data_IF_413525142134
#
_entry.id   IF_413525142134
#
_cell.length_a   1.000
_cell.length_b   1.000
_cell.length_c   1.000
_cell.angle_alpha   90.00
_cell.angle_beta   90.00
_cell.angle_gamma   90.00
#
_symmetry.space_group_name_H-M   'P 1'
#
loop_
_entity.id
_entity.type
_entity.pdbx_description
1 polymer ?
#
# COMPACT_ATOMS: atom_id res chain seq x y z
N UNK A 1 23.64 4.54 4.47
CA UNK A 1 23.78 5.88 4.16
C UNK A 1 21.74 6.14 4.48
N UNK A 2 21.23 6.94 4.93
CA UNK A 2 19.80 7.70 5.11
C UNK A 2 20.04 9.16 3.82
N UNK A 3 19.27 9.80 4.23
CA UNK A 3 19.19 10.99 3.52
C UNK A 3 19.82 12.52 4.71
N UNK A 4 19.97 13.19 3.90
CA UNK A 4 20.25 14.56 4.34
C UNK A 4 18.96 14.92 5.31
N UNK A 5 18.89 15.24 6.67
CA UNK A 5 17.92 15.71 7.78
C UNK A 5 18.25 17.45 7.53
N UNK A 6 17.48 18.05 6.76
CA UNK A 6 17.43 19.73 6.61
C UNK A 6 16.33 20.45 7.29
N UNK A 7 17.14 21.19 8.27
CA UNK A 7 15.95 22.21 9.04
C UNK A 7 16.27 23.42 9.14
N UNK A 8 16.67 23.92 8.09
CA UNK A 8 16.77 25.05 7.50
C UNK A 8 16.87 25.59 6.02
N UNK A 9 16.52 26.35 5.97
CA UNK A 9 16.63 26.84 4.22
C UNK A 9 17.33 27.83 3.93
N UNK A 10 19.38 26.73 3.74
CA UNK A 10 20.22 27.17 3.61
C UNK A 10 20.78 26.71 2.49
N UNK A 11 20.91 27.62 0.92
CA UNK A 11 21.07 26.80 -0.31
C UNK A 11 22.70 27.03 -0.15
N UNK A 12 23.73 27.26 0.44
CA UNK A 12 25.24 27.18 0.56
C UNK A 12 25.35 25.69 1.59
N UNK A 13 24.48 25.73 2.31
CA UNK A 13 24.90 24.47 3.39
C UNK A 13 25.82 23.12 2.40
N UNK A 14 26.48 22.58 2.87
CA UNK A 14 27.03 21.44 2.81
C UNK A 14 26.11 20.08 3.50
N UNK A 15 25.31 19.25 2.67
CA UNK A 15 24.43 18.69 3.30
C UNK A 15 25.28 16.93 3.50
N UNK A 16 25.28 16.59 4.24
CA UNK A 16 25.65 15.22 4.63
C UNK A 16 24.34 14.28 5.00
N UNK A 17 24.73 13.17 4.46
CA UNK A 17 23.86 11.90 4.49
C UNK A 17 23.79 11.30 5.82
N UNK A 18 22.65 11.40 6.80
CA UNK A 18 22.36 11.14 8.11
C UNK A 18 22.49 9.43 8.11
N UNK A 19 22.25 8.47 8.77
CA UNK A 19 22.12 6.96 8.87
C UNK A 19 20.66 6.94 9.05
N UNK A 20 20.26 5.75 8.50
CA UNK A 20 19.43 5.25 8.59
C UNK A 20 18.21 4.90 9.75
N UNK A 21 19.33 5.17 10.50
CA UNK A 21 18.78 5.52 12.86
C UNK A 21 18.30 6.53 12.61
N UNK A 22 19.13 7.77 12.54
CA UNK A 22 19.16 8.85 12.32
C UNK A 22 17.81 9.17 11.89
N UNK A 23 17.77 9.32 10.85
CA UNK A 23 16.53 9.75 9.77
C UNK A 23 14.93 9.11 10.94
N UNK A 24 15.01 7.89 11.16
CA UNK A 24 14.02 7.51 11.70
C UNK A 24 13.80 8.22 13.26
N UNK A 25 15.24 8.45 13.90
CA UNK A 25 14.84 9.19 14.82
C UNK A 25 14.44 10.67 15.01
N UNK A 26 14.64 11.07 13.81
CA UNK A 26 14.21 12.89 13.71
C UNK A 26 12.62 12.38 13.27
N UNK A 27 12.25 11.18 12.45
CA UNK A 27 10.88 11.05 12.03
C UNK A 27 9.93 11.72 13.43
N UNK A 28 10.45 10.12 14.33
CA UNK A 28 9.64 10.20 15.26
C UNK A 28 9.74 11.64 16.56
N UNK A 29 10.84 12.02 16.46
CA UNK A 29 11.45 13.58 16.86
C UNK A 29 9.93 14.71 16.42
N UNK A 30 10.35 14.58 15.56
CA UNK A 30 9.08 15.28 14.63
C UNK A 30 7.44 15.10 15.03
N UNK A 31 7.58 14.11 14.72
CA UNK A 31 6.16 13.57 14.84
C UNK A 31 5.40 13.64 16.78
N UNK A 32 6.58 13.23 17.27
CA UNK A 32 6.07 13.29 18.63
C UNK A 32 6.19 15.22 19.11
N UNK A 33 7.01 15.96 18.44
CA UNK A 33 6.63 17.56 18.92
C UNK A 33 5.37 18.26 17.91
N UNK A 34 5.00 17.52 17.22
CA UNK A 34 3.80 18.18 15.86
C UNK A 34 2.54 17.55 17.00
N UNK A 35 2.95 16.16 18.33
CA UNK A 35 1.44 15.49 18.14
C UNK A 35 0.72 16.86 19.46
N UNK A 36 1.20 17.55 20.11
CA UNK A 36 0.20 18.35 21.01
C UNK A 36 -0.85 19.30 19.65
N UNK A 37 -0.57 19.84 18.91
CA UNK A 37 -0.49 20.54 17.78
C UNK A 37 -1.81 19.98 16.76
N UNK A 38 -1.59 19.05 16.49
CA UNK A 38 -2.71 17.82 15.57
C UNK A 38 -3.84 17.82 16.20
N UNK A 39 -4.91 18.27 15.76
CA UNK A 39 -6.04 18.26 16.39
C UNK A 39 -7.05 16.72 16.17
N UNK A 40 -7.47 16.74 16.48
CA UNK A 40 -8.76 15.15 16.55
C UNK A 40 -9.25 15.02 15.60
N UNK A 41 -10.10 16.32 15.23
CA UNK A 41 -10.57 16.40 13.97
C UNK A 41 -10.34 17.69 12.95
N UNK A 42 -9.77 17.35 11.70
CA UNK A 42 -9.43 18.29 10.52
C UNK A 42 -11.03 18.69 10.13
N UNK A 43 -10.63 19.73 9.21
CA UNK A 43 -11.42 20.26 8.19
C UNK A 43 -12.22 19.63 7.44
N UNK A 44 -10.86 18.99 6.60
CA UNK A 44 -10.83 17.78 5.23
C UNK A 44 -9.54 17.10 5.81
N UNK A 45 -9.71 15.90 4.84
CA UNK A 45 -8.69 14.87 4.85
C UNK A 45 -7.30 15.11 3.94
N UNK A 46 -7.30 16.49 4.06
CA UNK A 46 -5.58 16.94 3.02
C UNK A 46 -4.80 17.76 4.20
N UNK A 47 -5.44 17.69 5.54
CA UNK A 47 -4.95 18.45 6.71
C UNK A 47 -5.23 16.93 7.78
N UNK A 48 -3.79 16.64 8.48
CA UNK A 48 -3.47 15.99 9.28
C UNK A 48 -4.44 15.90 10.42
N UNK A 49 -4.99 14.87 11.00
CA UNK A 49 -5.61 14.85 11.80
C UNK A 49 -4.72 13.91 13.17
N UNK A 50 -5.38 13.11 14.52
CA UNK A 50 -5.03 12.39 15.11
C UNK A 50 -5.02 11.11 14.76
N UNK A 51 -5.85 10.69 13.99
CA UNK A 51 -6.02 9.27 12.64
C UNK A 51 -4.86 9.18 12.17
N UNK A 52 -4.63 10.39 11.44
CA UNK A 52 -3.22 10.64 10.40
C UNK A 52 -2.24 10.45 11.25
N UNK A 53 -1.84 10.95 12.52
CA UNK A 53 -1.11 10.97 13.09
C UNK A 53 -0.95 9.27 13.71
N UNK A 54 -1.37 8.45 14.33
CA UNK A 54 -1.32 7.39 14.67
C UNK A 54 -1.08 6.52 13.32
N UNK A 55 -1.25 6.28 12.12
CA UNK A 55 -1.30 5.65 11.00
C UNK A 55 0.54 6.35 10.59
N UNK A 56 1.03 7.37 10.73
CA UNK A 56 1.80 7.12 10.58
C UNK A 56 2.91 6.86 11.31
N UNK A 57 2.59 6.81 12.96
CA UNK A 57 3.82 5.68 13.36
C UNK A 57 3.36 4.56 13.78
N UNK A 58 1.97 4.18 13.04
CA UNK A 58 2.11 2.77 13.12
C UNK A 58 2.80 2.07 11.63
N UNK A 59 3.02 2.99 10.85
CA UNK A 59 3.58 3.01 9.48
C UNK A 59 5.53 2.91 9.64
N UNK A 60 5.78 3.55 10.54
CA UNK A 60 6.80 4.12 10.62
C UNK A 60 7.69 2.90 11.79
N UNK A 61 6.77 2.28 12.68
CA UNK A 61 7.07 1.05 13.95
C UNK A 61 7.19 -0.10 12.92
N UNK A 62 6.36 -0.28 12.25
CA UNK A 62 6.12 -1.57 11.18
C UNK A 62 7.15 -1.71 10.23
N UNK A 63 7.73 -0.35 9.97
CA UNK A 63 9.14 -0.60 9.04
C UNK A 63 10.40 -0.47 9.99
N UNK A 64 10.01 -0.60 11.12
CA UNK A 64 11.34 -0.52 11.94
C UNK A 64 11.68 -1.83 12.75
N UNK A 65 10.17 -2.67 12.47
CA UNK A 65 10.50 -3.91 13.32
C UNK A 65 9.25 -4.02 14.86
N UNK A 66 9.50 -2.62 15.36
CA UNK A 66 8.92 -2.54 16.60
C UNK A 66 7.31 -2.49 16.61
N UNK A 67 6.87 -3.94 16.26
CA UNK A 67 5.90 -5.01 16.80
C UNK A 67 4.55 -4.16 17.67
N UNK A 68 4.85 -4.02 18.38
CA UNK A 68 4.63 -3.70 19.89
C UNK A 68 4.23 -2.05 19.64
N UNK A 69 4.70 -1.32 19.06
CA UNK A 69 4.55 -0.01 19.18
C UNK A 69 3.65 0.41 17.69
N UNK A 70 3.94 -0.66 17.11
CA UNK A 70 2.83 -0.66 15.48
C UNK A 70 1.67 -1.21 15.62
N UNK A 71 1.38 -2.09 16.60
CA UNK A 71 0.40 -2.42 16.57
C UNK A 71 -0.60 -1.44 17.86
N UNK A 72 0.32 -0.85 18.82
CA UNK A 72 -0.52 0.17 19.59
C UNK A 72 -0.92 1.41 18.74
N UNK A 73 -0.72 1.61 18.01
CA UNK A 73 -0.98 3.09 17.16
C UNK A 73 -1.81 2.86 16.35
N UNK A 74 -1.74 1.43 15.46
CA UNK A 74 -2.71 1.20 14.26
C UNK A 74 -4.08 1.38 15.06
N UNK A 75 -4.10 0.27 16.25
CA UNK A 75 -5.49 0.14 16.97
C UNK A 75 -5.63 1.65 17.42
N UNK A 76 -4.82 2.41 17.99
CA UNK A 76 -5.15 3.61 18.08
C UNK A 76 -5.70 4.79 16.73
N UNK A 77 -5.56 4.28 16.13
CA UNK A 77 -5.68 4.69 14.67
C UNK A 77 -7.38 4.50 14.29
N UNK A 78 -7.42 3.05 14.55
CA UNK A 78 -8.52 2.83 13.84
C UNK A 78 -10.07 2.93 15.13
N UNK A 79 -9.48 3.13 16.19
CA UNK A 79 -10.38 3.91 17.00
C UNK A 79 -11.19 5.49 16.55
N UNK A 80 -10.22 5.79 16.00
CA UNK A 80 -10.75 7.44 15.69
C UNK A 80 -10.83 7.39 14.44
N UNK A 81 -11.01 6.09 13.34
CA UNK A 81 -11.39 5.57 12.11
C UNK A 81 -11.07 4.60 11.66
N UNK A 82 -12.41 3.48 11.55
CA UNK A 82 -12.38 2.43 11.89
C UNK A 82 -13.25 2.05 10.46
N UNK A 83 -13.77 3.14 9.06
CA UNK A 83 -14.56 3.28 8.12
C UNK A 83 -13.63 2.61 7.07
N UNK A 84 -14.79 1.29 6.47
CA UNK A 84 -14.19 0.32 5.25
C UNK A 84 -15.38 0.85 4.20
N UNK A 85 -14.56 0.93 2.85
CA UNK A 85 -15.70 0.85 1.61
C UNK A 85 -16.13 -0.33 1.39
N UNK A 86 -17.00 -0.43 1.75
CA UNK A 86 -17.86 -1.94 0.96
C UNK A 86 -18.09 -2.10 -0.68
N UNK A 87 -17.11 -2.32 -1.29
CA UNK A 87 -16.96 -2.93 -2.58
C UNK A 87 -18.34 -3.74 -3.39
N UNK A 88 -19.32 -4.18 -2.26
CA UNK A 88 -20.60 -5.06 -2.41
C UNK A 88 -21.49 -3.66 -2.59
N UNK A 89 -21.42 -2.85 -2.45
CA UNK A 89 -22.30 -1.41 -2.63
C UNK A 89 -21.98 -1.03 -4.25
N UNK A 90 -21.13 -1.53 -4.48
CA UNK A 90 -20.57 -1.00 -6.11
C UNK A 90 -20.84 -1.76 -7.38
N UNK A 91 -21.03 -1.82 -8.81
CA UNK A 91 -20.95 -2.04 -9.78
C UNK A 91 -20.14 -1.55 -10.73
N UNK A 92 -19.30 -2.52 -11.70
CA UNK A 92 -18.87 -1.99 -12.90
C UNK A 92 -20.09 -1.87 -14.04
N UNK A 93 -19.38 -0.70 -14.79
CA UNK A 93 -19.75 -0.60 -16.42
C UNK A 93 -18.53 -0.62 -17.20
N UNK A 94 -18.74 -1.59 -18.50
CA UNK A 94 -18.13 -1.47 -19.91
C UNK A 94 -18.21 -0.69 -20.66
N UNK A 95 -17.52 0.19 -21.74
CA UNK A 95 -17.57 1.13 -22.63
C UNK A 95 -17.15 2.73 -21.80
N UNK A 96 -16.59 2.58 -21.00
CA UNK A 96 -16.42 3.38 -19.90
C UNK A 96 -14.90 3.22 -19.32
N UNK A 97 -14.33 4.79 -19.74
CA UNK A 97 -13.64 5.16 -18.71
C UNK A 97 -13.47 5.93 -17.44
N UNK A 98 -14.32 6.48 -17.31
CA UNK A 98 -14.63 7.50 -16.51
C UNK A 98 -16.39 6.77 -15.80
N UNK A 99 -15.99 6.40 -14.82
CA UNK A 99 -17.36 5.80 -13.84
C UNK A 99 -17.22 4.59 -14.27
N UNK A 100 -16.56 3.66 -14.47
CA UNK A 100 -16.25 2.44 -14.23
C UNK A 100 -16.72 1.60 -13.67
N UNK A 101 -16.73 1.67 -12.56
CA UNK A 101 -16.99 1.61 -10.83
C UNK A 101 -17.74 2.59 -10.49
N UNK A 102 -19.22 2.62 -10.09
CA UNK A 102 -20.14 3.50 -9.53
C UNK A 102 -21.04 2.67 -8.74
N UNK A 103 -22.01 3.61 -8.38
CA UNK A 103 -22.90 2.99 -7.02
C UNK A 103 -24.03 1.80 -7.71
N UNK A 104 -24.00 0.78 -7.22
CA UNK A 104 -25.53 0.12 -7.89
C UNK A 104 -26.45 1.13 -7.71
N UNK A 105 -27.09 0.88 -9.11
CA UNK A 105 -28.90 1.91 -9.58
C UNK A 105 -28.32 3.40 -9.71
N UNK A 106 -27.18 4.01 -9.02
CA UNK A 106 -26.79 5.16 -9.89
C UNK A 106 -25.63 5.38 -10.34
N UNK A 107 -25.45 4.90 -11.44
CA UNK A 107 -24.06 5.47 -12.28
C UNK A 107 -23.20 6.90 -12.87
N UNK A 108 -24.45 7.57 -11.93
CA UNK A 108 -23.84 9.23 -11.74
C UNK A 108 -22.93 9.12 -10.19
N UNK A 109 -22.87 8.46 -9.36
CA UNK A 109 -22.01 8.07 -8.18
C UNK A 109 -21.14 6.96 -8.24
N UNK A 110 -19.99 7.34 -8.39
CA UNK A 110 -18.79 7.39 -9.04
C UNK A 110 -18.46 6.49 -7.12
N UNK A 111 -17.38 5.59 -7.01
CA UNK A 111 -16.51 4.91 -6.15
C UNK A 111 -15.78 6.25 -6.06
N UNK A 112 -16.03 6.36 -4.24
CA UNK A 112 -14.81 7.36 -3.97
C UNK A 112 -13.26 7.57 -4.36
N UNK A 113 -12.61 8.73 -4.75
CA UNK A 113 -11.43 9.27 -4.84
C UNK A 113 -10.50 9.84 -3.91
N UNK A 114 -11.03 10.86 -3.79
CA UNK A 114 -10.34 11.99 -2.57
C UNK A 114 -11.13 12.14 -0.96
N UNK A 115 -12.60 12.17 -0.98
CA UNK A 115 -13.10 12.03 -0.32
C UNK A 115 -13.67 10.37 0.04
N UNK A 116 -12.57 9.54 0.13
CA UNK A 116 -12.32 8.03 0.41
C UNK A 116 -13.07 7.93 2.35
N UNK A 117 -14.01 6.87 2.35
CA UNK A 117 -14.02 6.90 3.68
C UNK A 117 -13.22 6.52 4.88
N UNK A 118 -12.32 5.79 3.77
CA UNK A 118 -11.16 5.08 4.53
C UNK A 118 -10.03 6.38 4.60
N UNK A 119 -9.63 7.03 4.38
CA UNK A 119 -8.50 8.14 4.30
C UNK A 119 -8.87 9.07 5.33
N UNK A 120 -7.27 8.71 6.17
CA UNK A 120 -7.17 9.20 7.13
C UNK A 120 -6.04 10.48 7.27
N UNK A 121 -5.67 10.65 6.08
CA UNK A 121 -4.50 11.38 5.73
C UNK A 121 -4.64 11.48 3.97
N UNK A 122 -5.14 12.24 3.38
CA UNK A 122 -4.87 12.47 1.63
C UNK A 122 -3.31 13.28 1.15
N UNK A 123 -2.74 12.54 0.74
CA UNK A 123 -1.62 12.42 -0.26
C UNK A 123 -2.25 12.13 -1.40
N UNK A 124 -2.41 13.21 -2.32
CA UNK A 124 -2.96 13.14 -3.54
C UNK A 124 -1.90 13.21 -4.94
N UNK A 125 -1.87 11.57 -5.64
CA UNK A 125 -0.57 11.62 -6.54
C UNK A 125 -1.40 11.14 -7.74
N UNK A 126 -1.47 11.96 -8.36
CA UNK A 126 -1.88 12.88 -10.02
C UNK A 126 -1.48 11.86 -11.01
N UNK A 127 -2.02 10.96 -11.34
CA UNK A 127 -1.83 9.51 -12.52
C UNK A 127 -2.46 8.76 -12.80
N UNK A 128 -2.63 7.93 -14.30
CA UNK A 128 -3.08 6.65 -13.59
C UNK A 128 -2.35 5.86 -14.34
N UNK A 129 -2.23 4.57 -13.98
CA UNK A 129 -1.99 3.68 -14.69
C UNK A 129 -2.91 2.57 -15.45
N UNK A 130 -4.11 3.06 -15.73
CA UNK A 130 -5.06 2.18 -16.37
C UNK A 130 -4.60 1.78 -18.10
N UNK A 131 -4.68 0.89 -18.06
CA UNK A 131 -4.50 0.18 -19.36
C UNK A 131 -2.98 0.16 -19.90
N UNK A 132 -1.90 0.26 -18.56
CA UNK A 132 -0.39 0.87 -18.53
C UNK A 132 0.11 -0.19 -17.95
N UNK A 133 -0.46 -1.33 -16.96
CA UNK A 133 0.16 -2.36 -16.24
C UNK A 133 -0.68 -3.68 -16.59
N UNK A 134 0.35 -4.57 -16.05
CA UNK A 134 -0.48 -5.70 -16.30
C UNK A 134 0.34 -6.76 -15.09
N UNK A 135 -0.91 -7.46 -14.46
CA UNK A 135 -0.70 -8.56 -13.34
C UNK A 135 0.03 -9.65 -13.99
N UNK A 136 1.65 -9.20 -12.94
CA UNK A 136 2.34 -10.58 -12.85
C UNK A 136 1.31 -11.76 -12.97
N UNK A 137 2.03 -13.02 -13.49
CA UNK A 137 1.45 -14.28 -12.99
C UNK A 137 1.12 -14.92 -11.79
N UNK A 138 2.20 -14.66 -10.87
CA UNK A 138 1.78 -14.56 -9.62
C UNK A 138 0.73 -13.86 -8.69
N UNK A 139 0.53 -12.83 -9.02
CA UNK A 139 -0.45 -12.29 -8.72
C UNK A 139 -1.71 -12.24 -9.07
N UNK A 140 -1.54 -12.87 -10.49
CA UNK A 140 -3.23 -13.65 -10.49
C UNK A 140 -3.64 -14.60 -9.74
N UNK A 141 -2.52 -15.30 -9.44
CA UNK A 141 -2.41 -16.51 -8.80
C UNK A 141 -2.87 -16.44 -6.93
N UNK A 142 -2.68 -14.89 -6.72
CA UNK A 142 -2.55 -14.49 -5.19
C UNK A 142 -4.41 -13.77 -5.27
N UNK A 143 -4.73 -13.80 -6.68
CA UNK A 143 -6.08 -12.92 -6.47
C UNK A 143 -7.14 -14.41 -6.55
N UNK A 144 -6.92 -15.74 -6.92
CA UNK A 144 -7.65 -16.58 -6.94
C UNK A 144 -7.00 -17.45 -5.72
N UNK A 145 -6.43 -17.39 -4.68
CA UNK A 145 -6.40 -18.37 -3.62
C UNK A 145 -7.13 -17.99 -2.55
N UNK A 146 -7.27 -19.15 -1.83
CA UNK A 146 -7.84 -18.61 -0.04
C UNK A 146 -9.86 -17.76 -0.49
N UNK A 147 -10.24 -18.00 -1.48
CA UNK A 147 -11.71 -17.38 -1.76
C UNK A 147 -12.82 -18.47 -0.90
N UNK A 148 -12.44 -19.68 -1.06
CA UNK A 148 -13.20 -20.49 -0.83
C UNK A 148 -14.98 -20.89 -1.57
N UNK A 149 -14.45 -19.86 -2.78
CA UNK A 149 -15.86 -19.54 -3.99
C UNK A 149 -16.28 -18.24 -3.99
N UNK A 150 -16.20 -17.31 -3.16
CA UNK A 150 -16.48 -15.96 -2.90
C UNK A 150 -15.11 -14.80 -4.20
N UNK A 151 -15.64 -14.27 -4.47
CA UNK A 151 -15.78 -13.22 -5.89
C UNK A 151 -15.15 -11.97 -5.46
N UNK A 152 -13.73 -11.74 -5.56
CA UNK A 152 -12.33 -10.85 -4.86
C UNK A 152 -13.35 -9.53 -6.09
N UNK A 153 -13.65 -8.47 -5.11
CA UNK A 153 -14.83 -7.75 -6.38
C UNK A 153 -13.41 -6.28 -6.76
N UNK A 154 -12.16 -6.61 -5.88
CA UNK A 154 -10.95 -5.99 -6.15
C UNK A 154 -10.53 -6.40 -7.60
N UNK A 155 -10.03 -7.74 -8.04
CA UNK A 155 -10.13 -8.14 -9.26
C UNK A 155 -11.26 -7.80 -10.16
N UNK A 156 -12.26 -8.03 -9.99
CA UNK A 156 -13.55 -7.89 -10.97
C UNK A 156 -13.54 -6.25 -11.20
N UNK A 157 -13.22 -5.90 -10.37
CA UNK A 157 -13.96 -3.89 -10.55
C UNK A 157 -12.45 -3.18 -11.28
N UNK A 158 -11.37 -3.82 -10.83
CA UNK A 158 -9.80 -3.20 -11.39
C UNK A 158 -8.87 -3.83 -12.36
N UNK A 159 -9.43 -4.57 -12.92
CA UNK A 159 -8.77 -5.39 -13.88
C UNK A 159 -9.79 -6.01 -14.79
N UNK A 160 -9.17 -5.92 -16.02
CA UNK A 160 -9.76 -6.91 -16.98
C UNK A 160 -8.39 -8.14 -17.59
N UNK A 161 -9.29 -8.62 -18.16
CA UNK A 161 -8.56 -10.11 -18.94
C UNK A 161 -8.94 -10.25 -20.31
N UNK A 162 -7.75 -10.58 -20.79
CA UNK A 162 -7.63 -10.77 -22.58
C UNK A 162 -7.72 -9.60 -23.38
N UNK A 163 -8.88 -8.52 -23.23
CA UNK A 163 -9.57 -7.17 -23.18
C UNK A 163 -9.91 -6.26 -22.31
N UNK A 164 -9.81 -4.79 -22.29
CA UNK A 164 -11.04 -3.79 -22.20
C UNK A 164 -11.43 -2.80 -23.42
N UNK A 165 -13.10 -2.72 -22.75
CA UNK A 165 -13.26 -1.68 -23.71
C UNK A 165 -13.34 -0.44 -22.50
N UNK A 166 -12.63 0.88 -22.71
CA UNK A 166 -12.58 1.68 -22.08
C UNK A 166 -13.47 2.94 -22.94
N UNK A 167 -14.26 2.37 -23.29
CA UNK A 167 -15.19 3.70 -24.50
C UNK A 167 -14.84 4.36 -25.45
N UNK A 168 -13.74 3.60 -25.93
CA UNK A 168 -13.18 3.91 -27.13
C UNK A 168 -13.17 2.14 -28.37
N UNK A 169 -12.10 2.38 -29.13
CA UNK A 169 -11.95 0.94 -29.60
C UNK A 169 -11.63 0.01 -28.20
N UNK A 170 -11.79 -0.90 -28.32
CA UNK A 170 -11.23 -2.31 -27.68
C UNK A 170 -9.78 -2.61 -27.68
N UNK A 171 -8.76 -2.35 -26.33
CA UNK A 171 -7.59 -2.65 -26.12
C UNK A 171 -7.61 -4.21 -25.87
N UNK A 172 -6.78 -5.16 -26.88
CA UNK A 172 -6.37 -6.35 -26.86
C UNK A 172 -5.49 -6.81 -26.15
N UNK A 173 -5.46 -7.16 -25.36
CA UNK A 173 -4.05 -8.03 -24.51
C UNK A 173 -4.15 -9.61 -24.32
N UNK A 174 -4.78 -10.39 -24.99
CA UNK A 174 -4.81 -11.82 -25.43
C UNK A 174 -3.74 -12.56 -23.99
N UNK A 175 -4.65 -13.62 -23.01
CA UNK A 175 -3.44 -14.13 -22.05
C UNK A 175 -3.26 -13.31 -20.62
N UNK A 176 -3.26 -12.08 -20.79
CA UNK A 176 -2.69 -10.99 -19.87
C UNK A 176 -4.15 -10.45 -18.86
N UNK A 177 -3.30 -9.59 -18.09
CA UNK A 177 -4.64 -9.20 -17.18
C UNK A 177 -4.16 -7.45 -17.10
N UNK A 178 -4.82 -6.99 -17.05
CA UNK A 178 -4.56 -5.70 -17.76
C UNK A 178 -5.20 -4.30 -15.95
N UNK A 179 -4.64 -3.82 -15.13
CA UNK A 179 -5.59 -2.63 -14.52
C UNK A 179 -6.42 -2.10 -15.04
N UNK A 180 -7.22 -1.39 -15.02
CA UNK A 180 -7.84 -0.98 -16.06
C UNK A 180 -9.39 -0.03 -15.40
N UNK A 181 -8.61 0.11 -14.05
CA UNK A 181 -9.43 1.41 -12.77
C UNK A 181 -9.08 2.49 -12.99
N UNK A 182 -9.70 3.62 -13.38
CA UNK A 182 -9.62 5.13 -13.74
C UNK A 182 -9.83 5.31 -11.79
N UNK A 183 -8.98 5.66 -11.29
CA UNK A 183 -8.89 6.32 -9.93
C UNK A 183 -7.65 6.80 -9.63
N UNK A 184 -7.71 8.51 -8.91
CA UNK A 184 -6.98 9.00 -7.86
C UNK A 184 -6.57 7.90 -6.63
N UNK A 185 -4.65 7.33 -7.00
CA UNK A 185 -4.25 7.12 -5.41
C UNK A 185 -4.18 7.51 -4.33
N UNK A 186 -4.77 7.94 -3.77
CA UNK A 186 -4.42 8.35 -2.19
C UNK A 186 -3.12 7.38 -1.41
N UNK A 187 -1.55 8.19 -1.68
CA UNK A 187 -0.47 7.70 -1.26
C UNK A 187 -0.43 8.02 0.48
N UNK A 188 -1.06 8.88 1.34
CA UNK A 188 -1.50 8.75 2.35
C UNK A 188 -1.30 7.81 3.16
N UNK A 189 -2.36 8.19 4.44
CA UNK A 189 -2.82 7.27 5.32
C UNK A 189 -4.45 6.66 5.31
N UNK A 190 -4.26 5.59 5.51
CA UNK A 190 -6.11 5.05 5.07
C UNK A 190 -5.95 4.01 6.67
N UNK A 191 -7.44 3.71 6.68
CA UNK A 191 -8.10 2.77 8.06
C UNK A 191 -7.59 1.52 7.69
N UNK A 192 -7.83 1.06 6.05
CA UNK A 192 -7.64 -0.13 5.51
C UNK A 192 -5.97 -0.28 5.63
N UNK A 193 -5.01 0.21 5.86
CA UNK A 193 -3.95 -0.08 5.78
C UNK A 193 -3.40 -0.01 7.58
N UNK A 194 -4.03 0.56 8.34
CA UNK A 194 -4.17 0.55 9.82
C UNK A 194 -4.77 -1.17 10.37
N UNK A 195 -6.00 -1.76 9.92
CA UNK A 195 -6.25 -3.02 9.60
C UNK A 195 -5.27 -4.05 9.46
N UNK A 196 -4.38 -4.15 7.85
CA UNK A 196 -3.71 -4.62 8.20
C UNK A 196 -2.37 -4.84 8.88
N UNK A 197 -1.93 -3.67 8.99
CA UNK A 197 -0.42 -2.97 10.08
C UNK A 197 -1.08 -4.46 11.70
N UNK A 198 -2.04 -3.87 12.06
CA UNK A 198 -2.23 -4.74 13.42
C UNK A 198 -2.94 -6.07 12.88
N UNK A 199 -3.57 -6.42 11.96
CA UNK A 199 -3.66 -7.37 11.55
C UNK A 199 -2.32 -8.32 11.58
N UNK A 200 -1.21 -7.76 11.13
CA UNK A 200 0.09 -8.66 10.59
C UNK A 200 1.23 -8.43 11.98
N UNK A 201 1.14 -7.20 12.71
CA UNK A 201 0.99 -7.24 14.19
C UNK A 201 0.75 -8.44 15.28
N UNK A 202 -0.73 -8.16 15.28
CA UNK A 202 -1.49 -9.67 15.98
C UNK A 202 -0.96 -10.98 15.72
N UNK A 203 -0.41 -11.22 14.06
CA UNK A 203 -0.09 -12.63 13.43
C UNK A 203 1.28 -12.83 14.36
N UNK A 204 1.93 -11.56 13.93
CA UNK A 204 3.79 -11.83 14.87
C UNK A 204 3.61 -12.27 16.47
N UNK A 205 3.05 -11.05 16.84
CA UNK A 205 3.62 -10.70 18.58
C UNK A 205 2.38 -11.26 19.07
N UNK A 206 1.40 -11.30 18.63
CA UNK A 206 -0.14 -11.71 19.51
C UNK A 206 -1.18 -12.68 19.35
N UNK A 207 -2.71 -12.81 18.78
CA UNK A 207 -2.87 -13.24 18.61
C UNK A 207 -3.41 -14.13 17.04
N UNK A 208 -3.57 -15.41 16.39
CA UNK A 208 -3.87 -15.98 15.08
C UNK A 208 -5.23 -15.50 14.95
N UNK A 209 -6.11 -15.01 16.36
CA UNK A 209 -7.89 -15.52 15.97
C UNK A 209 -8.28 -13.67 15.86
N UNK A 210 -7.29 -13.29 16.43
CA UNK A 210 -7.26 -11.14 16.21
C UNK A 210 -6.89 -10.98 14.84
N UNK A 211 -5.63 -11.21 14.59
CA UNK A 211 -5.25 -11.39 13.10
C UNK A 211 -6.17 -11.35 12.46
N UNK A 212 -6.85 -12.79 12.21
CA UNK A 212 -7.96 -13.39 11.57
C UNK A 212 -9.12 -12.23 11.42
N UNK A 213 -9.63 -11.94 12.49
CA UNK A 213 -10.77 -10.97 13.18
C UNK A 213 -10.83 -9.89 12.02
N UNK A 214 -9.29 -9.16 12.16
CA UNK A 214 -8.91 -8.14 11.31
C UNK A 214 -9.13 -7.85 10.23
N UNK A 215 -8.67 -8.87 9.09
CA UNK A 215 -8.12 -9.38 8.12
C UNK A 215 -9.59 -9.20 7.35
N UNK A 216 -10.34 -10.32 8.18
CA UNK A 216 -11.63 -11.16 7.85
C UNK A 216 -12.94 -9.36 7.86
N UNK A 217 -12.77 -8.22 8.48
CA UNK A 217 -13.06 -7.40 8.42
C UNK A 217 -12.91 -6.81 7.25
N UNK A 218 -11.87 -6.61 6.51
CA UNK A 218 -11.32 -5.78 5.48
C UNK A 218 -11.83 -6.88 4.27
N UNK A 219 -11.62 -8.23 4.66
CA UNK A 219 -12.39 -9.45 3.41
C UNK A 219 -13.53 -8.95 3.34
N UNK A 220 -14.50 -8.84 3.90
CA UNK A 220 -15.87 -8.33 4.04
C UNK A 220 -16.45 -7.60 3.43
N UNK A 221 -15.92 -6.41 3.41
CA UNK A 221 -15.57 -5.09 2.26
C UNK A 221 -15.27 -5.57 0.91
N UNK A 222 -15.08 -6.54 0.46
CA UNK A 222 -14.04 -7.04 -0.98
C UNK A 222 -14.47 -7.95 -1.66
N UNK A 223 -15.44 -8.92 -0.70
CA UNK A 223 -15.51 -10.50 -1.35
C UNK A 223 -16.89 -10.44 -1.71
N UNK A 224 -17.37 -10.64 -2.73
CA UNK A 224 -18.69 -10.79 -2.60
C UNK A 224 -19.11 -12.65 -2.26
N UNK A 225 -19.98 -13.63 -1.79
CA UNK A 225 -20.43 -14.66 -1.22
C UNK A 225 -19.08 -14.56 -0.41
N UNK A 226 -18.66 -13.92 0.94
CA UNK A 226 -17.82 -13.68 1.84
C UNK A 226 -17.96 -14.94 2.42
N UNK A 227 -16.50 -15.67 2.71
CA UNK A 227 -16.67 -16.61 4.14
C UNK A 227 -15.20 -16.22 4.80
N UNK A 228 -15.34 -16.84 5.65
CA UNK A 228 -14.03 -16.44 6.98
C UNK A 228 -12.90 -16.64 6.57
N UNK A 229 -11.74 -16.65 6.22
CA UNK A 229 -10.52 -16.94 6.00
C UNK A 229 -10.02 -17.42 7.04
N UNK A 230 -9.66 -18.60 7.22
CA UNK A 230 -9.30 -19.36 8.16
C UNK A 230 -7.54 -19.85 8.10
N UNK A 231 -7.03 -19.92 9.52
CA UNK A 231 -5.62 -20.33 9.61
C UNK A 231 -5.74 -21.24 10.55
N UNK A 232 -4.66 -22.37 11.20
CA UNK A 232 -4.61 -23.01 11.98
C UNK A 232 -3.21 -22.81 12.91
N UNK A 233 -2.73 -22.25 12.61
CA UNK A 233 -1.05 -21.57 13.34
C UNK A 233 -1.32 -19.60 12.89
N UNK A 234 -0.25 -18.70 14.03
CA UNK A 234 0.07 -17.35 13.95
C UNK A 234 1.24 -17.62 12.58
N UNK A 235 1.90 -18.42 12.09
CA UNK A 235 2.55 -18.32 11.00
C UNK A 235 1.54 -18.69 10.01
N UNK A 236 0.43 -19.34 9.79
CA UNK A 236 0.07 -19.45 8.29
C UNK A 236 -1.19 -18.33 8.45
N UNK A 237 -1.61 -17.74 9.68
CA UNK A 237 -1.96 -16.77 9.35
C UNK A 237 -1.58 -15.32 8.94
N UNK A 238 -0.01 -15.04 9.58
CA UNK A 238 0.66 -13.85 8.67
C UNK A 238 1.17 -14.18 7.29
N UNK A 239 1.37 -15.12 6.96
CA UNK A 239 1.21 -15.25 5.40
C UNK A 239 -0.36 -15.10 4.62
N UNK A 240 -1.55 -15.25 5.13
CA UNK A 240 -2.52 -15.32 4.68
C UNK A 240 -2.43 -13.90 4.66
N UNK A 241 -2.46 -13.05 5.74
CA UNK A 241 -2.58 -11.61 5.88
C UNK A 241 -1.58 -10.75 4.90
N UNK A 242 -0.25 -11.29 5.07
CA UNK A 242 0.35 -10.65 4.02
C UNK A 242 0.15 -10.75 2.75
N UNK A 243 -0.45 -11.87 2.00
CA UNK A 243 -1.10 -11.98 0.74
C UNK A 243 -2.30 -10.99 0.43
N UNK A 244 -3.08 -11.07 1.46
CA UNK A 244 -4.55 -9.90 1.84
C UNK A 244 -3.92 -8.55 0.81
N UNK A 245 -2.90 -8.31 2.38
CA UNK A 245 -2.36 -6.72 1.75
C UNK A 245 -2.25 -6.98 0.76
N UNK A 246 -0.92 -7.42 0.31
CA UNK A 246 -0.73 -7.66 -1.01
C UNK A 246 -2.00 -7.56 -2.24
N UNK A 247 -3.47 -7.62 -1.99
CA UNK A 247 -4.17 -8.10 -2.73
C UNK A 247 -5.07 -6.41 -2.88
N UNK A 248 -5.10 -5.18 -1.38
CA UNK A 248 -5.33 -4.50 -1.37
C UNK A 248 -4.89 -3.90 -1.68
N UNK A 249 -3.33 -3.36 -1.71
CA UNK A 249 -2.50 -2.65 -2.63
C UNK A 249 -2.03 -2.88 -3.60
N UNK A 250 -2.43 -3.87 -4.25
CA UNK A 250 -1.82 -4.53 -5.18
C UNK A 250 -1.95 -2.71 -6.55
N UNK A 251 -0.88 -2.39 -7.24
CA UNK A 251 -0.62 -1.31 -7.89
C UNK A 251 -1.18 -0.17 -7.19
N UNK A 252 -0.93 -0.08 -5.96
CA UNK A 252 -1.42 1.21 -5.15
C UNK A 252 -0.05 1.79 -4.42
N UNK A 253 0.41 2.35 -4.66
CA UNK A 253 1.57 3.12 -4.35
C UNK A 253 2.90 2.34 -3.82
N UNK A 254 3.45 2.87 -3.37
CA UNK A 254 4.94 2.07 -2.49
C UNK A 254 4.61 1.05 -1.86
N UNK A 255 3.85 0.41 -1.15
CA UNK A 255 3.14 -0.51 -0.36
C UNK A 255 4.14 -2.23 -0.76
N UNK A 256 4.43 -1.98 -1.98
CA UNK A 256 4.67 -3.49 -2.40
C UNK A 256 6.40 -3.51 -2.45
N UNK A 257 6.97 -2.25 -2.42
CA UNK A 257 8.27 -1.93 -2.54
C UNK A 257 8.72 -1.98 -0.87
N UNK A 258 8.00 -1.40 -0.04
CA UNK A 258 8.56 -1.33 1.64
C UNK A 258 8.31 -2.73 2.16
N UNK A 259 7.01 -3.84 1.57
CA UNK A 259 6.76 -4.98 1.84
C UNK A 259 7.98 -6.07 1.62
N UNK A 260 8.63 -5.77 0.24
CA UNK A 260 9.33 -6.45 0.07
C UNK A 260 11.05 -6.45 1.15
N UNK A 261 11.08 -5.19 1.26
CA UNK A 261 12.15 -4.44 1.54
C UNK A 261 12.10 -5.03 3.08
N UNK A 262 11.70 -4.79 3.89
CA UNK A 262 10.84 -5.43 5.31
C UNK A 262 11.32 -7.23 5.05
N UNK A 263 10.41 -7.63 4.51
CA UNK A 263 10.19 -8.99 4.46
C UNK A 263 11.03 -9.66 4.22
N UNK A 264 12.19 -9.21 3.18
CA UNK A 264 13.65 -9.67 2.70
C UNK A 264 14.41 -9.83 4.03
N UNK A 265 14.30 -9.24 4.83
CA UNK A 265 15.47 -9.28 5.76
C UNK A 265 14.84 -10.43 6.97
N UNK A 266 13.60 -11.16 6.67
CA UNK A 266 13.34 -12.30 7.45
C UNK A 266 13.85 -13.50 6.61
N UNK A 267 14.63 -14.64 6.36
CA UNK A 267 14.53 -15.66 5.77
C UNK A 267 13.31 -16.38 5.20
N UNK A 268 12.38 -16.89 5.63
CA UNK A 268 11.30 -17.27 5.55
C UNK A 268 10.53 -16.60 4.54
N UNK A 269 10.69 -14.95 4.62
CA UNK A 269 10.15 -14.44 3.28
C UNK A 269 11.03 -13.90 2.32
N UNK A 270 12.08 -14.35 2.12
CA UNK A 270 12.81 -13.96 1.35
C UNK A 270 13.03 -14.35 -0.56
N UNK A 271 12.61 -12.97 -1.20
CA UNK A 271 11.85 -13.40 -2.62
C UNK A 271 12.87 -12.76 -3.44
N UNK A 272 12.85 -13.45 -4.53
CA UNK A 272 13.90 -12.69 -5.64
C UNK A 272 13.05 -12.72 -6.47
N UNK A 273 13.22 -11.44 -7.31
CA UNK A 273 11.81 -11.02 -8.15
C UNK A 273 12.44 -11.01 -9.26
N UNK A 274 11.94 -12.01 -10.39
CA UNK A 274 12.51 -12.36 -11.60
C UNK A 274 11.33 -12.04 -12.88
N UNK A 275 11.50 -10.97 -13.76
CA UNK A 275 11.02 -11.05 -14.88
C UNK A 275 11.69 -11.36 -16.28
N UNK A 276 10.78 -11.91 -17.45
CA UNK A 276 11.26 -11.76 -18.38
C UNK A 276 10.53 -10.81 -19.38
N UNK A 277 11.29 -9.95 -20.26
CA UNK A 277 10.88 -9.18 -21.09
C UNK A 277 11.91 -8.99 -22.46
N UNK A 278 11.28 -9.16 -23.79
CA UNK A 278 11.95 -9.01 -25.17
C UNK A 278 13.14 -9.88 -25.67
N UNK A 279 12.80 -11.40 -24.93
CA UNK A 279 13.89 -12.31 -24.48
C UNK A 279 14.87 -12.02 -23.36
N UNK A 280 14.93 -11.59 -22.84
CA UNK A 280 15.92 -11.26 -21.61
C UNK A 280 15.36 -11.34 -20.51
N UNK A 281 16.18 -12.19 -18.90
CA UNK A 281 15.46 -11.97 -17.74
C UNK A 281 16.28 -11.06 -17.11
N UNK A 282 15.54 -10.40 -16.44
CA UNK A 282 15.77 -9.46 -15.73
C UNK A 282 15.38 -10.03 -14.03
N UNK A 283 16.36 -10.07 -13.47
CA UNK A 283 16.52 -10.43 -11.81
C UNK A 283 16.95 -9.31 -10.69
N UNK A 284 15.74 -9.29 -9.69
CA UNK A 284 16.16 -8.71 -8.13
C UNK A 284 16.72 -9.59 -7.16
N UNK A 285 17.58 -9.99 -6.42
CA UNK A 285 17.46 -10.82 -5.73
C UNK A 285 17.24 -10.52 -3.91
N UNK A 286 16.72 -11.17 -3.48
CA UNK A 286 16.29 -10.53 -1.81
C UNK A 286 17.71 -9.62 -1.01
N UNK A 287 17.37 -8.31 -0.59
CA UNK A 287 18.37 -7.49 -0.47
C UNK A 287 19.29 -6.81 -1.04
N UNK A 288 19.48 -7.16 -2.26
CA UNK A 288 20.03 -6.24 -3.29
C UNK A 288 19.80 -4.87 -2.98
N UNK A 289 21.00 -4.06 -3.58
CA UNK A 289 21.37 -2.85 -3.28
C UNK A 289 20.28 -1.52 -4.39
N UNK A 290 19.78 -2.78 -5.36
CA UNK A 290 18.62 -2.10 -6.09
C UNK A 290 17.62 -1.84 -6.18
N UNK A 291 17.26 -2.02 -4.47
CA UNK A 291 15.82 -1.68 -3.78
C UNK A 291 15.91 -0.49 -3.41
N UNK A 292 17.07 0.35 -2.91
CA UNK A 292 17.68 1.32 -3.01
C UNK A 292 17.59 2.48 -4.29
N UNK A 293 17.12 3.63 -4.46
CA UNK A 293 16.88 4.17 -5.69
C UNK A 293 18.39 4.89 -5.24
N UNK A 294 19.09 5.29 -6.72
CA UNK A 294 20.59 6.09 -6.97
C UNK A 294 20.12 7.26 -6.06
N UNK A 295 20.90 8.06 -6.04
CA UNK A 295 20.95 9.36 -6.09
C UNK A 295 20.92 10.47 -6.90
N UNK A 296 19.88 11.51 -7.10
CA UNK A 296 19.82 11.72 -8.31
C UNK A 296 21.55 12.25 -9.12
N UNK A 297 21.79 11.94 -10.46
CA UNK A 297 22.76 12.73 -11.20
C UNK A 297 22.98 14.10 -10.55
N UNK A 298 22.16 15.06 -10.84
CA UNK A 298 22.28 16.30 -10.94
C UNK A 298 22.49 16.74 -9.82
N UNK A 299 22.29 16.09 -8.32
CA UNK A 299 22.82 16.52 -6.85
C UNK A 299 23.99 16.08 -6.78
N UNK A 300 24.53 14.86 -7.45
CA UNK A 300 26.16 14.26 -7.50
C UNK A 300 26.87 15.66 -8.29
N UNK A 301 26.23 16.46 -9.43
CA UNK A 301 27.07 16.86 -10.01
C UNK A 301 26.76 18.25 -9.01
N UNK A 302 26.18 18.72 -8.65
CA UNK A 302 26.49 20.11 -7.47
C UNK A 302 27.40 19.44 -5.99
N UNK A 303 27.10 18.11 -5.76
CA UNK A 303 27.53 17.78 -4.49
C UNK A 303 28.83 16.45 -5.03
N UNK A 304 29.92 16.69 -5.78
CA UNK A 304 30.70 15.25 -5.84
C UNK A 304 31.23 14.56 -4.81
N UNK A 305 31.11 14.88 -3.56
CA UNK A 305 31.63 14.08 -2.40
C UNK A 305 30.75 13.58 -1.50
N UNK A 306 29.23 13.86 -2.20
CA UNK A 306 28.27 12.92 -1.74
C UNK A 306 28.07 11.44 -1.86
N UNK A 307 27.83 11.29 -0.37
CA UNK A 307 28.51 9.62 -0.54
C UNK A 307 27.40 8.73 -0.83
N UNK A 308 27.83 8.29 -1.46
CA UNK A 308 26.85 7.07 -2.71
C UNK A 308 26.69 5.43 -2.22
N UNK A 309 26.10 5.00 -2.31
CA UNK A 309 26.08 3.60 -2.39
C UNK A 309 26.97 2.36 -3.49
N UNK A 310 28.06 1.62 -3.14
CA UNK A 310 28.78 1.15 -4.37
C UNK A 310 27.66 0.30 -5.25
N UNK A 311 27.69 0.17 -6.76
CA UNK A 311 26.64 -0.49 -7.04
C UNK A 311 27.13 -1.33 -8.30
#
# INVERSE_FOLDING_TARGET
>A
FGVPYITEADINQKYERHSVADVYANILADLEEAAPFIPEISANNAHPNKAALHSFYARVYLSMGDYERALSNANSALVLNGELLDLNDYEKAEGTTWGRVHLKGNPSERMPDIDHPEANYVKWLSGSLQGSVMLSHEMRDVYAKDLNGAIDLRKEYFFSEDMADLGGSPNYFPGECAFVLYSNFNVGFTSVENYFIAAECEARIGSRQRALQLVNKVRENRLQDFSELQASTNEEALIKVLEEKRREFCLKGPMRLFDLKRLNLEQRFQKTITHTADGETFTLPANDIRYVLPVNQEILEFNPDFPVYER
#
